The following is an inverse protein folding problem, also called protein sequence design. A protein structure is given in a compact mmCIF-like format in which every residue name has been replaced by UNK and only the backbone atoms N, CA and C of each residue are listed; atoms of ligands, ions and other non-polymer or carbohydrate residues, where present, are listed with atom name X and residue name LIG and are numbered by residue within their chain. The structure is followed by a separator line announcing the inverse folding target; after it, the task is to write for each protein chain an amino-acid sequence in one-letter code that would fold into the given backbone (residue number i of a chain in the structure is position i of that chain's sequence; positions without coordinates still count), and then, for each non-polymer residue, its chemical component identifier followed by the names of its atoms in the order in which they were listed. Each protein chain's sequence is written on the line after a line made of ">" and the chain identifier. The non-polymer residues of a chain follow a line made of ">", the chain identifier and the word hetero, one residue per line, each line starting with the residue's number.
data_IF_220315808133
#
_entry.id   IF_220315808133
#
_cell.length_a   1.000
_cell.length_b   1.000
_cell.length_c   1.000
_cell.angle_alpha   90.00
_cell.angle_beta   90.00
_cell.angle_gamma   90.00
#
_symmetry.space_group_name_H-M   'P 1'
#
loop_
_entity.id
_entity.type
_entity.pdbx_description
1 polymer ?
#
# COMPACT_ATOMS: atom_id res chain seq x y z
N UNK A 1 42.50 -5.82 -15.85
CA UNK A 1 41.89 -5.16 -14.66
C UNK A 1 40.41 -5.73 -14.43
N UNK A 2 40.52 -6.43 -13.81
CA UNK A 2 39.12 -6.89 -12.76
C UNK A 2 37.82 -6.42 -12.52
N UNK A 3 36.96 -6.03 -12.96
CA UNK A 3 35.45 -5.53 -12.85
C UNK A 3 35.64 -5.77 -11.13
N UNK A 4 35.23 -5.20 -10.29
CA UNK A 4 35.28 -5.51 -8.75
C UNK A 4 34.00 -5.30 -8.72
N UNK A 5 33.16 -6.11 -7.81
CA UNK A 5 31.62 -6.04 -8.05
C UNK A 5 30.53 -5.19 -7.51
N UNK A 6 29.37 -4.73 -8.06
CA UNK A 6 28.24 -4.47 -7.45
C UNK A 6 28.33 -4.43 -5.79
N UNK A 7 28.63 -4.15 -4.91
CA UNK A 7 28.21 -4.74 -3.97
C UNK A 7 28.71 -3.01 -2.99
N UNK A 8 27.83 -2.73 -2.27
CA UNK A 8 27.33 -1.48 -1.72
C UNK A 8 28.52 -1.65 -0.39
N UNK A 9 28.80 -0.20 0.48
CA UNK A 9 29.65 -0.41 1.20
C UNK A 9 28.95 -0.99 2.52
N UNK A 10 29.80 -2.05 2.72
CA UNK A 10 29.13 -3.06 4.12
C UNK A 10 29.32 -2.00 5.32
N UNK A 11 29.56 -1.26 5.02
CA UNK A 11 29.77 -0.09 6.55
C UNK A 11 28.72 0.66 6.45
N UNK A 12 28.13 1.44 5.31
CA UNK A 12 26.97 1.86 5.22
C UNK A 12 25.49 1.21 5.15
N UNK A 13 25.73 -0.52 4.49
CA UNK A 13 24.45 -1.25 4.74
C UNK A 13 24.42 -1.43 6.34
N UNK A 14 25.64 -2.10 7.21
CA UNK A 14 25.30 -2.28 8.40
C UNK A 14 24.74 -0.77 9.50
N UNK A 15 24.87 0.80 9.26
CA UNK A 15 24.20 1.36 10.14
C UNK A 15 22.83 1.58 9.53
N UNK A 16 22.55 1.23 8.29
CA UNK A 16 21.26 1.19 7.22
C UNK A 16 20.37 0.38 8.19
N UNK A 17 20.97 -0.86 8.47
CA UNK A 17 20.32 -2.25 8.65
C UNK A 17 20.05 -2.14 10.40
N UNK A 18 20.71 -1.64 11.23
CA UNK A 18 20.76 -0.92 12.37
C UNK A 18 20.00 -0.07 12.73
N UNK A 19 19.30 1.28 11.86
CA UNK A 19 18.98 1.89 11.69
C UNK A 19 17.20 1.06 11.97
N UNK A 20 17.51 0.52 10.49
CA UNK A 20 16.01 -0.24 10.54
C UNK A 20 15.12 -1.34 11.46
N UNK A 21 16.18 -1.78 12.28
CA UNK A 21 16.61 -2.70 13.28
C UNK A 21 15.80 -1.59 14.71
N UNK A 22 16.53 -0.83 15.05
CA UNK A 22 15.98 0.04 16.15
C UNK A 22 14.35 0.67 15.95
N UNK A 23 14.24 0.98 14.59
CA UNK A 23 12.91 1.36 13.83
C UNK A 23 11.55 0.10 14.73
N UNK A 24 12.24 -0.75 14.69
CA UNK A 24 11.11 -2.29 14.81
C UNK A 24 11.05 -2.28 16.28
N UNK A 25 12.27 -1.89 17.01
CA UNK A 25 12.00 -2.22 18.51
C UNK A 25 11.21 -0.66 19.20
N UNK A 26 10.52 -1.66 20.32
CA UNK A 26 9.46 -0.70 21.21
C UNK A 26 10.15 0.76 21.97
N UNK A 27 9.41 1.56 21.47
CA UNK A 27 10.21 2.64 21.95
C UNK A 27 10.11 2.97 23.47
N UNK A 28 9.67 2.18 24.33
CA UNK A 28 10.13 2.06 25.81
C UNK A 28 11.04 1.13 26.00
N UNK A 29 11.70 0.56 25.15
CA UNK A 29 12.89 -0.48 25.68
C UNK A 29 13.87 0.11 25.02
N UNK A 30 14.26 0.70 23.93
CA UNK A 30 15.11 1.72 23.40
C UNK A 30 15.67 2.80 24.38
N UNK A 31 16.63 2.63 24.79
CA UNK A 31 18.10 3.49 25.44
C UNK A 31 18.19 4.30 24.49
N UNK A 32 18.07 5.79 24.88
CA UNK A 32 18.67 6.94 24.17
C UNK A 32 20.29 6.41 24.06
N UNK A 33 21.08 5.69 24.91
CA UNK A 33 22.25 5.61 24.04
C UNK A 33 22.64 4.82 22.75
N UNK A 34 21.67 3.78 22.44
CA UNK A 34 21.24 3.28 21.32
C UNK A 34 20.83 4.40 19.78
N UNK A 35 20.67 5.03 19.81
CA UNK A 35 20.58 6.13 18.75
C UNK A 35 21.18 7.48 18.90
N UNK A 36 21.83 7.71 19.67
CA UNK A 36 23.31 8.21 20.08
C UNK A 36 24.29 7.88 19.73
N UNK A 37 24.42 6.28 20.08
CA UNK A 37 25.94 5.80 19.21
C UNK A 37 25.55 5.31 17.64
N UNK A 38 24.06 5.19 17.29
CA UNK A 38 23.88 4.87 15.91
C UNK A 38 24.14 6.33 15.77
N UNK A 39 23.85 7.41 15.79
CA UNK A 39 23.93 9.05 14.93
C UNK A 39 25.37 8.98 15.14
N UNK A 40 26.39 8.82 16.15
CA UNK A 40 27.69 9.06 16.24
C UNK A 40 28.35 7.93 15.09
N UNK A 41 27.60 7.28 14.40
CA UNK A 41 28.24 5.85 13.38
C UNK A 41 27.90 6.63 11.78
N UNK A 42 27.00 6.92 12.05
CA UNK A 42 26.71 8.07 11.32
C UNK A 42 27.42 9.36 10.65
N UNK A 43 27.34 9.74 11.36
CA UNK A 43 28.82 10.90 11.71
C UNK A 43 30.24 10.96 11.43
N UNK A 44 30.49 9.66 11.26
CA UNK A 44 31.50 9.05 11.24
C UNK A 44 31.88 8.45 9.76
N UNK A 45 30.71 8.10 9.79
CA UNK A 45 31.09 7.38 8.08
C UNK A 45 30.62 8.40 7.11
N UNK A 46 29.74 9.77 7.09
CA UNK A 46 29.98 10.64 6.56
C UNK A 46 31.28 11.47 6.34
N UNK A 47 32.05 11.70 7.31
CA UNK A 47 33.42 12.24 6.98
C UNK A 47 34.40 11.04 6.62
N UNK A 48 34.61 9.79 6.86
CA UNK A 48 35.18 9.13 6.08
C UNK A 48 34.45 8.73 4.23
N UNK A 49 33.12 8.62 3.86
CA UNK A 49 33.06 8.37 2.52
C UNK A 49 33.45 9.48 1.72
N UNK A 50 34.21 8.75 0.69
CA UNK A 50 33.79 9.93 -0.66
C UNK A 50 33.02 10.75 -1.49
N UNK A 51 32.67 11.69 -2.09
CA UNK A 51 31.36 12.12 -2.45
C UNK A 51 31.09 11.02 -3.87
N UNK A 52 29.63 10.29 -3.80
CA UNK A 52 29.32 9.82 -4.71
C UNK A 52 27.77 8.87 -4.67
N UNK A 53 27.41 8.01 -4.81
CA UNK A 53 26.22 7.70 -4.23
C UNK A 53 26.10 6.90 -3.17
N UNK A 54 27.22 6.04 -2.80
CA UNK A 54 27.15 5.44 -1.36
C UNK A 54 27.09 6.42 -0.25
N UNK A 55 27.53 7.38 -0.61
CA UNK A 55 27.76 9.14 0.37
C UNK A 55 26.12 9.83 0.49
N UNK A 56 25.40 9.83 -0.59
CA UNK A 56 24.09 10.35 -0.95
C UNK A 56 23.47 9.30 -0.19
N UNK A 57 23.07 7.84 -0.16
CA UNK A 57 22.69 7.17 0.18
C UNK A 57 22.70 7.18 1.96
N UNK A 58 23.87 6.99 2.57
CA UNK A 58 23.85 7.81 3.75
C UNK A 58 23.09 8.64 4.55
N UNK A 59 23.85 9.27 3.51
CA UNK A 59 23.17 11.00 4.34
C UNK A 59 21.17 11.16 3.61
N UNK A 60 20.86 10.15 3.31
CA UNK A 60 19.61 10.11 3.31
C UNK A 60 18.88 9.57 4.46
N UNK A 61 19.52 8.19 4.68
CA UNK A 61 19.05 7.31 6.00
C UNK A 61 19.78 7.97 7.23
N UNK A 62 20.58 8.78 6.49
CA UNK A 62 20.40 9.91 8.28
C UNK A 62 19.74 11.16 8.21
N UNK A 63 19.27 11.44 7.42
CA UNK A 63 17.95 12.23 7.34
C UNK A 63 17.09 11.46 8.04
N UNK A 64 16.50 10.45 7.35
CA UNK A 64 15.59 9.29 8.21
C UNK A 64 15.75 9.27 9.66
N UNK A 65 17.19 8.84 10.22
CA UNK A 65 17.36 8.75 11.54
C UNK A 65 16.93 10.38 11.92
N UNK A 66 17.21 11.25 11.70
CA UNK A 66 16.96 12.60 12.48
C UNK A 66 15.14 12.47 12.47
N UNK A 67 14.98 12.47 11.12
CA UNK A 67 12.94 11.88 11.10
C UNK A 67 12.79 11.47 12.19
N UNK A 68 13.25 10.10 12.48
CA UNK A 68 12.82 9.31 13.79
C UNK A 68 12.85 9.68 14.74
N UNK A 69 14.22 10.61 15.33
CA UNK A 69 14.37 10.92 16.06
C UNK A 69 13.26 12.28 16.64
N UNK A 70 13.18 12.72 16.08
CA UNK A 70 11.78 13.99 15.79
C UNK A 70 10.69 13.01 16.31
N UNK A 71 9.98 12.70 15.44
CA UNK A 71 9.05 12.13 15.84
C UNK A 71 8.91 11.40 16.95
N UNK A 72 9.86 10.18 17.79
CA UNK A 72 10.03 9.85 18.92
C UNK A 72 10.19 10.49 19.82
N UNK A 73 10.85 11.60 19.65
CA UNK A 73 11.00 13.03 20.98
C UNK A 73 10.02 14.17 20.86
N UNK A 74 9.47 14.19 20.19
CA UNK A 74 8.33 15.09 20.05
C UNK A 74 9.58 16.68 19.75
N UNK A 75 10.18 16.18 18.74
CA UNK A 75 11.63 17.36 18.99
C UNK A 75 11.69 17.98 17.86
N UNK A 76 11.32 19.06 17.53
CA UNK A 76 11.04 20.34 16.16
C UNK A 76 12.00 20.12 15.82
N UNK A 77 13.68 20.24 16.14
CA UNK A 77 15.03 20.91 15.50
C UNK A 77 15.21 19.31 15.26
N UNK A 78 14.90 18.13 15.66
CA UNK A 78 15.73 16.96 14.82
C UNK A 78 15.11 16.52 13.27
N UNK A 79 13.32 17.06 13.25
CA UNK A 79 12.37 17.21 12.43
C UNK A 79 12.67 18.56 11.71
N UNK A 80 13.34 19.63 11.95
CA UNK A 80 13.70 20.41 11.15
C UNK A 80 15.12 20.20 10.33
N UNK A 81 16.13 18.87 11.35
CA UNK A 81 17.38 18.66 10.80
C UNK A 81 17.63 17.63 9.73
N UNK A 82 16.48 17.04 9.86
CA UNK A 82 15.94 15.69 8.99
C UNK A 82 15.30 16.75 7.67
N UNK A 83 14.52 17.54 7.33
CA UNK A 83 14.07 18.41 6.68
C UNK A 83 15.20 18.91 5.86
N UNK A 84 15.76 19.85 6.16
CA UNK A 84 17.11 20.53 5.90
C UNK A 84 17.89 19.45 5.10
N UNK A 85 18.34 18.36 5.88
CA UNK A 85 19.48 17.35 5.46
C UNK A 85 18.85 16.33 4.10
N UNK A 86 17.50 16.78 3.91
CA UNK A 86 16.82 15.48 2.89
C UNK A 86 16.53 16.62 1.29
N UNK A 87 16.67 18.00 1.84
CA UNK A 87 17.10 18.87 1.25
C UNK A 87 18.45 19.15 0.12
N UNK A 88 19.09 19.28 1.38
CA UNK A 88 20.47 19.27 1.19
C UNK A 88 21.54 18.28 0.37
N UNK A 89 20.41 17.27 -0.05
CA UNK A 89 20.91 15.99 -0.48
C UNK A 89 20.51 16.15 -2.09
N UNK A 90 19.12 16.37 -2.05
CA UNK A 90 18.26 16.48 -3.32
C UNK A 90 19.24 17.69 -4.13
N UNK A 91 20.20 18.39 -3.35
CA UNK A 91 20.47 19.67 -4.25
C UNK A 91 22.05 19.47 -4.19
N UNK A 92 22.38 18.67 -3.90
CA UNK A 92 24.01 18.06 -3.71
C UNK A 92 23.85 17.14 -4.69
N UNK A 93 23.31 16.07 -4.59
CA UNK A 93 23.19 15.09 -5.80
C UNK A 93 21.96 14.70 -6.83
N UNK A 94 21.82 15.57 -7.72
CA UNK A 94 20.63 15.15 -8.08
C UNK A 94 20.54 13.97 -9.19
N UNK A 95 21.56 13.28 -9.27
CA UNK A 95 21.46 12.28 -10.16
C UNK A 95 21.62 10.72 -9.13
N UNK A 96 21.36 10.79 -8.46
CA UNK A 96 21.27 9.81 -7.81
C UNK A 96 19.54 9.54 -8.09
N UNK A 97 19.44 8.27 -7.75
CA UNK A 97 17.85 7.35 -7.27
C UNK A 97 16.82 8.19 -6.40
N UNK A 98 17.44 8.31 -5.34
CA UNK A 98 17.04 8.92 -4.03
C UNK A 98 16.84 10.67 -3.71
N UNK A 99 17.31 10.94 -5.00
CA UNK A 99 17.47 12.73 -4.96
C UNK A 99 15.85 13.72 -4.72
N UNK A 100 14.96 12.81 -5.65
CA UNK A 100 13.68 13.28 -5.73
C UNK A 100 12.65 13.01 -4.56
N UNK A 101 12.93 11.66 -3.88
CA UNK A 101 12.65 11.16 -2.92
C UNK A 101 13.07 11.64 -1.32
N UNK A 102 14.26 12.24 -1.72
CA UNK A 102 14.66 13.26 -0.41
C UNK A 102 13.63 14.61 -0.80
N UNK A 103 14.01 15.05 -1.39
CA UNK A 103 13.01 16.08 -1.73
C UNK A 103 11.45 16.31 -1.34
N UNK A 104 10.74 14.84 -1.99
CA UNK A 104 9.72 14.84 -1.55
C UNK A 104 9.30 14.63 0.00
N UNK A 105 9.97 13.73 0.81
CA UNK A 105 10.46 13.62 1.98
C UNK A 105 10.02 14.92 2.47
N UNK A 106 11.19 15.83 2.52
CA UNK A 106 11.52 17.47 3.26
C UNK A 106 10.29 17.94 2.89
N UNK A 107 9.46 18.11 1.81
CA UNK A 107 8.11 18.47 1.54
C UNK A 107 7.24 17.95 2.92
N UNK A 108 6.96 16.57 2.48
CA UNK A 108 6.31 15.91 3.84
C UNK A 108 6.41 16.40 5.29
N UNK A 109 7.77 16.61 5.46
CA UNK A 109 8.00 17.25 6.75
C UNK A 109 7.53 18.43 6.91
N UNK A 110 7.75 19.48 6.21
CA UNK A 110 7.08 20.72 6.40
C UNK A 110 5.73 20.94 6.14
N UNK A 111 5.19 19.99 5.30
CA UNK A 111 3.19 19.94 5.27
C UNK A 111 3.06 19.60 6.78
N UNK A 112 3.32 18.55 7.24
CA UNK A 112 2.91 17.56 8.42
C UNK A 112 3.12 18.52 9.68
N UNK A 113 4.69 17.67 10.15
CA UNK A 113 5.29 17.97 11.28
C UNK A 113 5.79 19.48 11.53
N UNK A 114 5.95 20.11 10.61
CA UNK A 114 6.89 21.51 10.85
C UNK A 114 6.09 22.32 10.54
N UNK A 115 4.69 22.09 9.62
CA UNK A 115 3.41 22.85 9.58
C UNK A 115 4.25 24.95 8.37
N UNK A 116 4.73 24.54 7.52
CA UNK A 116 5.75 25.46 6.80
C UNK A 116 5.13 25.65 5.60
N UNK A 117 3.80 26.20 5.35
CA UNK A 117 2.88 26.05 3.37
C UNK A 117 3.78 27.14 3.05
N UNK A 118 4.53 27.89 3.08
CA UNK A 118 5.23 28.34 2.34
C UNK A 118 6.31 27.85 1.61
N UNK A 119 6.96 27.59 2.77
CA UNK A 119 7.96 26.32 2.18
C UNK A 119 7.78 25.20 1.42
N UNK A 120 6.41 24.96 1.50
CA UNK A 120 6.09 23.36 1.00
C UNK A 120 5.60 23.93 -0.38
N UNK A 121 5.00 25.50 -1.13
CA UNK A 121 4.91 25.94 -2.22
C UNK A 121 5.80 25.52 -2.83
N UNK A 122 7.17 26.03 -2.44
CA UNK A 122 8.30 26.38 -3.15
C UNK A 122 8.97 24.87 -3.84
N UNK A 123 9.40 24.26 -2.73
CA UNK A 123 9.64 23.11 -2.77
C UNK A 123 8.73 22.04 -3.61
N UNK A 124 7.51 22.44 -3.95
CA UNK A 124 6.57 21.46 -4.63
C UNK A 124 7.26 21.94 -6.29
N UNK A 125 7.36 23.19 -6.23
CA UNK A 125 7.91 23.92 -7.69
C UNK A 125 9.50 23.40 -8.15
N UNK A 126 10.21 23.30 -7.21
CA UNK A 126 11.54 23.16 -7.20
C UNK A 126 11.58 21.56 -7.27
N UNK A 127 10.79 20.50 -6.68
CA UNK A 127 10.28 18.80 -7.53
C UNK A 127 10.05 18.79 -8.48
N UNK A 128 9.22 20.08 -9.11
CA UNK A 128 8.59 19.70 -10.41
C UNK A 128 9.54 20.19 -11.85
N UNK A 129 10.17 21.17 -11.44
CA UNK A 129 11.05 21.79 -12.10
C UNK A 129 12.33 21.09 -12.50
N UNK A 130 13.09 20.51 -11.08
CA UNK A 130 14.65 20.10 -10.68
C UNK A 130 14.66 18.40 -11.30
N UNK A 131 13.10 17.58 -11.35
CA UNK A 131 12.93 16.51 -11.24
C UNK A 131 11.38 16.16 -12.36
N UNK A 132 11.84 16.73 -13.39
CA UNK A 132 10.04 16.80 -14.45
C UNK A 132 10.01 15.24 -14.68
N UNK A 133 10.66 14.65 -14.49
CA UNK A 133 10.38 12.65 -14.30
C UNK A 133 10.14 12.19 -13.13
N UNK A 134 10.04 12.89 -12.13
CA UNK A 134 10.17 12.10 -10.81
C UNK A 134 8.61 12.03 -10.77
N UNK A 135 8.26 10.97 -10.16
CA UNK A 135 7.18 10.30 -9.62
C UNK A 135 5.89 10.93 -8.66
N UNK A 136 7.09 11.37 -7.50
CA UNK A 136 6.18 12.82 -6.59
C UNK A 136 6.07 13.91 -7.27
N UNK A 137 6.19 13.90 -8.28
CA UNK A 137 5.63 15.23 -8.81
C UNK A 137 4.25 15.56 -8.94
N UNK A 138 3.37 14.39 -8.76
CA UNK A 138 1.87 14.50 -9.16
C UNK A 138 0.96 14.01 -7.87
N UNK A 139 2.12 14.04 -6.74
CA UNK A 139 1.11 13.97 -5.66
C UNK A 139 1.21 15.34 -4.57
N UNK A 140 0.99 16.15 -5.41
CA UNK A 140 0.70 16.98 -4.46
C UNK A 140 -0.49 17.84 -5.45
N UNK A 141 -1.16 17.92 -6.78
CA UNK A 141 -2.25 18.38 -7.63
C UNK A 141 -3.54 18.00 -7.34
N UNK A 142 -3.60 18.32 -5.99
CA UNK A 142 -5.03 18.07 -5.19
C UNK A 142 -5.28 18.99 -4.51
N UNK A 143 -4.58 20.38 -4.56
CA UNK A 143 -5.20 21.18 -3.98
C UNK A 143 -5.67 22.52 -4.92
N UNK A 144 -6.83 21.93 -5.63
CA UNK A 144 -7.80 23.13 -6.01
C UNK A 144 -9.01 22.94 -5.13
N UNK A 145 -9.09 23.41 -3.84
CA UNK A 145 -10.55 23.10 -3.12
C UNK A 145 -11.95 23.74 -4.39
N UNK A 146 -13.44 23.10 -4.09
CA UNK A 146 -14.41 23.50 -4.87
C UNK A 146 -15.61 22.23 -5.60
N UNK A 147 -16.47 21.99 -3.94
CA UNK A 147 -17.45 21.39 -4.80
C UNK A 147 -17.90 20.44 -5.28
N UNK A 148 -18.15 19.01 -4.71
CA UNK A 148 -18.95 18.13 -5.67
C UNK A 148 -17.99 16.95 -6.02
N UNK A 149 -17.94 16.35 -5.02
CA UNK A 149 -17.23 14.79 -4.95
C UNK A 149 -18.54 13.91 -5.35
N UNK A 150 -19.17 14.21 -6.17
CA UNK A 150 -20.21 13.04 -7.26
C UNK A 150 -19.95 13.79 -8.43
N UNK A 151 -19.40 13.81 -9.03
CA UNK A 151 -19.27 13.98 -10.36
C UNK A 151 -17.42 13.67 -11.11
N UNK A 152 -16.56 13.46 -10.13
CA UNK A 152 -15.55 13.23 -10.76
C UNK A 152 -15.07 11.93 -10.89
N UNK A 153 -15.88 10.82 -11.00
CA UNK A 153 -15.30 10.07 -12.02
C UNK A 153 -15.10 10.01 -13.26
N UNK A 154 -16.62 11.10 -13.60
CA UNK A 154 -16.54 10.99 -15.13
C UNK A 154 -15.80 11.75 -15.98
N UNK A 155 -15.01 12.87 -15.61
CA UNK A 155 -14.45 13.25 -17.21
C UNK A 155 -13.45 12.70 -17.28
N UNK A 156 -12.31 11.84 -16.75
CA UNK A 156 -11.03 11.23 -17.07
C UNK A 156 -11.16 10.17 -18.40
N UNK A 157 -11.80 9.44 -18.91
CA UNK A 157 -12.08 8.99 -20.17
C UNK A 157 -12.21 9.49 -21.34
N UNK A 158 -11.79 10.73 -21.36
CA UNK A 158 -12.03 11.44 -22.26
C UNK A 158 -10.50 11.49 -23.38
N UNK A 159 -9.22 11.10 -22.49
CA UNK A 159 -8.21 11.37 -23.08
C UNK A 159 -7.95 9.96 -24.05
N UNK A 160 -8.20 8.70 -24.46
CA UNK A 160 -8.21 7.52 -24.93
C UNK A 160 -7.32 6.72 -24.46
N UNK A 161 -7.04 7.21 -22.86
CA UNK A 161 -6.48 6.14 -22.13
C UNK A 161 -7.36 5.23 -21.25
N UNK A 162 -6.85 4.35 -20.94
CA UNK A 162 -7.67 3.14 -20.43
C UNK A 162 -7.68 3.58 -18.98
N UNK A 163 -8.54 2.92 -18.19
CA UNK A 163 -8.62 2.93 -16.84
C UNK A 163 -7.51 2.38 -16.37
N UNK A 164 -6.84 2.68 -15.50
CA UNK A 164 -5.92 1.86 -14.20
C UNK A 164 -6.61 0.93 -13.44
N UNK A 165 -6.71 -0.07 -13.01
CA UNK A 165 -6.79 -1.32 -11.93
C UNK A 165 -5.38 -1.79 -10.81
N UNK A 166 -5.77 -1.26 -9.75
CA UNK A 166 -4.62 -1.54 -8.82
C UNK A 166 -5.08 -2.69 -7.89
N UNK A 167 -4.29 -3.72 -8.52
CA UNK A 167 -4.38 -5.19 -7.70
C UNK A 167 -3.32 -4.76 -6.28
N UNK A 168 -3.75 -5.54 -5.47
CA UNK A 168 -3.09 -5.12 -4.09
C UNK A 168 -3.28 -6.62 -3.30
N UNK A 169 -2.01 -7.44 -3.50
CA UNK A 169 -1.77 -8.78 -2.98
C UNK A 169 -1.59 -8.21 -1.63
N UNK A 170 -2.35 -9.13 -0.76
CA UNK A 170 -2.00 -8.75 0.90
C UNK A 170 -1.38 -9.31 1.37
N UNK A 171 -0.27 -9.32 2.72
CA UNK A 171 0.48 -9.41 3.13
C UNK A 171 1.64 -9.80 2.53
N UNK A 172 3.16 -10.44 2.49
CA UNK A 172 4.52 -10.48 1.76
C UNK A 172 5.56 -10.06 2.43
N UNK A 173 6.60 -11.11 1.97
CA UNK A 173 7.04 -11.42 3.32
C UNK A 173 7.69 -11.78 4.53
N UNK A 174 7.77 -11.44 5.66
CA UNK A 174 7.80 -11.87 7.30
C UNK A 174 6.21 -12.03 7.23
N UNK A 175 5.07 -11.38 6.62
CA UNK A 175 3.66 -11.46 6.85
C UNK A 175 3.37 -12.50 6.11
N UNK A 176 3.52 -13.79 6.48
CA UNK A 176 2.21 -14.54 6.33
C UNK A 176 1.18 -14.53 5.91
N UNK A 177 0.28 -13.64 6.43
CA UNK A 177 -0.93 -13.70 6.48
C UNK A 177 -1.13 -14.86 7.26
N UNK A 178 -3.10 -15.26 6.73
CA UNK A 178 -3.44 -16.72 7.08
C UNK A 178 -2.20 -17.96 7.05
N UNK A 179 -2.05 -18.90 7.72
CA UNK A 179 -1.40 -20.08 7.51
C UNK A 179 -2.49 -21.10 7.88
N UNK A 180 -3.11 -22.02 6.85
CA UNK A 180 -4.03 -22.95 6.97
C UNK A 180 -3.86 -24.28 6.87
N UNK A 181 -4.71 -25.47 6.35
CA UNK A 181 -4.50 -26.37 6.06
C UNK A 181 -3.56 -26.87 5.45
N UNK A 182 -2.80 -27.42 5.60
CA UNK A 182 -1.55 -28.36 4.73
C UNK A 182 -0.26 -27.02 4.23
N UNK A 183 -0.30 -25.97 5.51
CA UNK A 183 0.32 -25.04 5.26
C UNK A 183 0.11 -23.82 3.87
N UNK A 184 -1.18 -23.91 3.77
CA UNK A 184 -1.28 -23.12 2.81
C UNK A 184 -1.39 -21.38 3.29
N UNK A 185 -0.45 -21.16 2.33
CA UNK A 185 -0.43 -19.21 2.96
C UNK A 185 -1.12 -18.49 2.16
N UNK A 186 -1.15 -17.77 2.92
CA UNK A 186 -2.49 -16.80 2.17
C UNK A 186 -1.20 -15.40 1.08
N UNK A 187 -0.57 -14.85 1.49
CA UNK A 187 0.82 -14.08 0.88
C UNK A 187 0.83 -14.89 -0.24
N UNK A 188 0.93 -16.48 -0.35
CA UNK A 188 1.23 -16.93 -1.53
C UNK A 188 0.25 -16.93 -2.76
N UNK A 189 -0.74 -17.54 -2.10
CA UNK A 189 -2.25 -18.04 -3.07
C UNK A 189 -2.85 -16.27 -3.17
N UNK A 190 -2.65 -15.05 -2.61
CA UNK A 190 -3.54 -13.88 -2.95
C UNK A 190 -2.32 -13.46 -4.03
N UNK A 191 -0.56 -13.63 -3.83
CA UNK A 191 -0.05 -13.80 -5.32
C UNK A 191 0.20 -14.36 -6.49
N UNK A 192 -0.44 -15.64 -6.06
CA UNK A 192 -0.55 -15.98 -7.66
C UNK A 192 -1.75 -16.13 -8.19
N UNK A 193 -3.44 -15.45 -7.59
CA UNK A 193 -4.41 -15.19 -7.92
C UNK A 193 -4.45 -13.24 -8.36
N UNK A 194 -3.34 -12.75 -7.92
CA UNK A 194 -3.51 -11.37 -8.38
C UNK A 194 -2.86 -11.44 -9.91
N UNK A 195 -2.00 -12.24 -9.80
CA UNK A 195 -1.07 -12.22 -11.73
C UNK A 195 -1.92 -12.99 -12.14
N UNK A 196 -2.61 -13.82 -11.77
CA UNK A 196 -3.95 -14.11 -12.87
C UNK A 196 -5.17 -13.02 -12.85
N UNK A 197 -5.44 -12.71 -12.34
CA UNK A 197 -6.33 -11.59 -12.52
C UNK A 197 -5.91 -10.52 -13.69
N UNK A 198 -4.38 -10.11 -13.33
CA UNK A 198 -3.36 -9.32 -14.17
C UNK A 198 -3.69 -9.66 -15.49
N UNK A 199 -3.54 -10.77 -15.62
CA UNK A 199 -3.19 -11.69 -17.26
C UNK A 199 -4.67 -11.42 -17.86
N UNK A 200 -5.69 -11.83 -17.71
CA UNK A 200 -6.56 -11.98 -17.67
C UNK A 200 -7.47 -10.19 -18.21
N UNK A 201 -7.21 -9.32 -17.05
CA UNK A 201 -7.52 -8.05 -17.26
C UNK A 201 -6.62 -7.28 -18.67
N UNK A 202 -5.52 -7.73 -18.53
CA UNK A 202 -4.57 -7.24 -19.68
C UNK A 202 -5.20 -7.75 -20.78
N UNK A 203 -5.67 -9.25 -20.92
CA UNK A 203 -5.78 -9.57 -21.97
C UNK A 203 -7.69 -9.60 -23.04
N UNK A 204 -8.46 -8.80 -21.67
CA UNK A 204 -9.33 -8.07 -21.43
C UNK A 204 -9.88 -6.55 -22.51
N UNK A 205 -8.43 -6.75 -22.67
CA UNK A 205 -8.19 -4.74 -22.78
C UNK A 205 -8.99 -3.50 -22.74
N UNK A 206 -9.70 -3.59 -21.31
CA UNK A 206 -10.42 -2.70 -20.51
C UNK A 206 -10.07 -1.68 -19.96
N UNK A 207 -8.84 -1.98 -19.24
CA UNK A 207 -8.14 -1.33 -18.14
C UNK A 207 -6.22 -2.00 -18.64
N UNK A 208 -5.72 -0.73 -17.85
CA UNK A 208 -4.40 -0.63 -17.47
C UNK A 208 -4.39 -1.76 -16.26
N UNK A 209 -3.33 -2.23 -15.62
CA UNK A 209 -2.79 -2.99 -14.50
C UNK A 209 -1.80 -2.40 -14.08
N UNK A 210 -1.81 -2.75 -12.45
CA UNK A 210 -0.36 -2.45 -11.92
C UNK A 210 -0.98 -3.15 -10.18
N UNK A 211 0.33 -4.04 -9.85
CA UNK A 211 0.15 -4.96 -8.38
C UNK A 211 1.10 -3.49 -7.46
N UNK A 212 -0.08 -3.73 -6.62
CA UNK A 212 1.34 -3.25 -5.19
C UNK A 212 2.17 -3.93 -4.74
N UNK A 213 2.73 -4.92 -5.18
CA UNK A 213 3.69 -5.77 -5.23
C UNK A 213 4.08 -7.03 -6.26
N UNK A 214 4.75 -7.47 -6.85
CA UNK A 214 5.19 -8.36 -7.79
C UNK A 214 6.03 -9.53 -7.49
N UNK A 215 6.13 -9.78 -6.02
CA UNK A 215 7.00 -10.24 -5.41
C UNK A 215 6.97 -10.79 -4.37
N UNK A 216 7.33 -11.26 -2.86
CA UNK A 216 7.17 -11.87 -1.91
C UNK A 216 8.03 -10.67 -1.17
N UNK A 217 7.27 -9.16 -0.69
CA UNK A 217 7.67 -8.64 0.00
C UNK A 217 6.69 -8.08 0.68
N UNK A 218 7.39 -7.24 2.04
CA UNK A 218 6.23 -6.68 2.52
C UNK A 218 6.34 -5.10 1.88
N UNK A 219 5.01 -4.66 1.93
CA UNK A 219 4.06 -3.46 1.81
C UNK A 219 3.31 -3.64 2.91
N UNK A 220 4.13 -2.17 3.71
CA UNK A 220 2.76 -1.65 4.75
C UNK A 220 1.31 -0.98 4.45
N UNK A 221 0.59 -1.08 4.89
CA UNK A 221 -1.14 -0.87 4.94
C UNK A 221 -1.29 0.26 4.36
N UNK A 222 -0.60 1.50 4.37
CA UNK A 222 -0.69 2.40 4.09
C UNK A 222 -0.48 2.97 2.59
N UNK A 223 1.11 2.57 2.47
CA UNK A 223 1.29 2.64 1.14
C UNK A 223 0.72 2.23 -0.01
N UNK A 224 -0.03 0.88 0.05
CA UNK A 224 -0.88 0.39 -0.52
C UNK A 224 -1.90 0.96 -1.80
N UNK A 225 -2.17 2.04 -0.52
CA UNK A 225 -3.80 3.10 -1.29
C UNK A 225 -2.83 4.23 -1.55
N UNK A 226 -1.71 4.69 -0.91
CA UNK A 226 -1.24 5.82 -1.40
C UNK A 226 -0.47 5.74 -2.65
N UNK A 227 -0.02 4.07 -3.45
CA UNK A 227 0.24 4.17 -4.63
C UNK A 227 -0.97 3.98 -5.32
N UNK A 228 -1.85 3.63 -5.29
CA UNK A 228 -3.02 3.97 -6.12
C UNK A 228 -3.58 4.90 -6.18
N UNK A 229 -3.16 5.82 -5.27
CA UNK A 229 -3.86 7.39 -5.22
C UNK A 229 -2.55 8.20 -5.89
N UNK A 230 -1.33 8.21 -6.33
CA UNK A 230 -0.74 8.47 -6.69
C UNK A 230 -0.30 8.09 -8.66
N UNK A 231 -0.72 7.15 -8.20
CA UNK A 231 -1.06 6.53 -10.11
C UNK A 231 -2.07 7.18 -10.73
N UNK A 232 -3.22 7.40 -9.77
CA UNK A 232 -4.42 7.80 -10.40
C UNK A 232 -5.18 6.81 -10.90
N UNK A 233 -5.34 5.26 -10.32
CA UNK A 233 -5.75 4.77 -9.99
C UNK A 233 -7.36 4.94 -10.18
N UNK A 234 -8.30 4.29 -11.39
CA UNK A 234 -9.48 4.46 -11.29
C UNK A 234 -10.65 3.41 -10.25
N UNK A 235 -9.85 2.22 -10.25
CA UNK A 235 -10.08 1.29 -8.93
C UNK A 235 -8.99 0.63 -7.88
N UNK A 236 -9.24 0.35 -6.90
CA UNK A 236 -8.19 -0.42 -6.23
C UNK A 236 -9.13 -1.58 -5.66
N UNK A 237 -8.39 -2.79 -5.86
CA UNK A 237 -8.86 -4.19 -5.31
C UNK A 237 -7.72 -4.91 -4.43
N UNK A 238 -8.49 -4.75 -3.27
CA UNK A 238 -7.11 -5.49 -2.38
C UNK A 238 -7.93 -7.04 -2.33
N UNK A 239 -6.78 -8.28 -2.52
CA UNK A 239 -6.90 -9.12 -2.91
C UNK A 239 -5.97 -10.55 -1.27
N UNK A 240 -7.39 -10.98 -0.36
CA UNK A 240 -7.26 -11.17 1.02
C UNK A 240 -7.60 -12.92 0.63
N UNK A 241 -7.33 -13.73 1.51
CA UNK A 241 -7.65 -15.16 1.70
C UNK A 241 -8.54 -15.08 3.29
N UNK A 242 -9.90 -15.52 3.62
CA UNK A 242 -10.09 -15.09 4.90
C UNK A 242 -9.70 -16.89 5.65
N UNK A 243 -9.91 -16.76 7.13
CA UNK A 243 -9.37 -17.30 7.88
C UNK A 243 -10.49 -17.34 9.21
N UNK A 244 -10.88 -18.53 9.72
CA UNK A 244 -11.57 -18.81 11.09
C UNK A 244 -10.85 -19.12 12.27
N UNK A 245 -10.64 -18.41 13.39
CA UNK A 245 -10.37 -19.04 15.04
C UNK A 245 -11.50 -20.04 15.22
N UNK A 246 -12.34 -19.59 15.40
CA UNK A 246 -13.57 -20.53 15.91
C UNK A 246 -14.83 -21.09 14.50
N UNK A 247 -15.11 -22.23 15.39
CA UNK A 247 -15.67 -23.20 13.91
C UNK A 247 -14.77 -23.16 12.65
N UNK A 248 -13.48 -23.62 12.75
CA UNK A 248 -12.75 -23.28 11.59
C UNK A 248 -13.58 -23.74 10.18
N UNK A 249 -14.20 -25.15 10.06
CA UNK A 249 -14.61 -25.82 9.22
C UNK A 249 -15.66 -25.71 8.81
N UNK A 250 -16.47 -24.92 9.74
CA UNK A 250 -18.49 -24.33 9.23
C UNK A 250 -18.30 -22.99 8.53
N UNK A 251 -17.19 -21.98 8.46
CA UNK A 251 -17.06 -21.22 7.75
C UNK A 251 -16.43 -20.78 6.60
N UNK A 252 -17.02 -20.91 5.46
CA UNK A 252 -16.27 -20.81 4.44
C UNK A 252 -17.16 -19.84 3.24
N UNK A 253 -16.42 -19.50 2.07
CA UNK A 253 -17.15 -18.67 0.65
C UNK A 253 -16.21 -17.63 0.86
N UNK A 254 -16.82 -16.73 -0.09
CA UNK A 254 -16.21 -15.22 -0.33
C UNK A 254 -17.01 -14.11 -0.06
N UNK A 255 -16.72 -13.26 0.14
CA UNK A 255 -16.97 -12.21 0.68
C UNK A 255 -16.51 -10.65 0.04
N UNK A 256 -16.96 -9.52 0.09
CA UNK A 256 -16.45 -8.20 -0.25
C UNK A 256 -16.60 -7.12 0.49
N UNK A 257 -15.66 -6.38 0.92
CA UNK A 257 -15.78 -5.70 1.90
C UNK A 257 -15.00 -3.84 1.32
N UNK A 258 -15.99 -2.52 1.81
CA UNK A 258 -15.28 -1.61 1.77
C UNK A 258 -15.90 -0.95 2.91
N UNK A 259 -14.80 0.06 2.83
CA UNK A 259 -14.67 0.95 3.76
C UNK A 259 -15.59 1.69 4.63
N UNK A 260 -16.12 1.39 6.13
CA UNK A 260 -16.85 1.94 6.37
C UNK A 260 -16.41 2.09 8.34
N UNK A 261 -16.80 3.29 8.90
CA UNK A 261 -16.75 3.40 10.55
C UNK A 261 -17.64 2.59 11.38
N UNK A 262 -18.57 2.54 10.62
CA UNK A 262 -19.41 1.54 10.96
C UNK A 262 -19.41 -0.03 10.79
N UNK A 263 -18.92 -0.55 11.55
CA UNK A 263 -18.23 -2.05 11.57
C UNK A 263 -19.84 -3.16 11.69
N UNK A 264 -19.19 -4.12 10.99
CA UNK A 264 -20.14 -5.56 10.44
C UNK A 264 -19.22 -5.81 11.95
N UNK A 265 -20.14 -6.04 12.91
CA UNK A 265 -19.68 -7.17 14.04
C UNK A 265 -19.02 -8.31 14.06
N UNK A 266 -19.98 -8.84 12.56
CA UNK A 266 -18.99 -10.32 12.31
C UNK A 266 -17.81 -10.31 11.46
N UNK A 267 -17.57 -8.90 11.73
CA UNK A 267 -15.80 -8.56 11.07
C UNK A 267 -14.82 -8.41 11.90
N UNK A 268 -15.17 -8.25 13.22
CA UNK A 268 -14.37 -7.51 14.48
C UNK A 268 -13.04 -8.69 14.32
N UNK A 269 -13.10 -9.31 13.83
CA UNK A 269 -12.32 -10.49 14.51
C UNK A 269 -11.36 -10.39 13.08
N UNK A 270 -11.62 -10.36 12.03
CA UNK A 270 -10.90 -10.51 10.67
C UNK A 270 -10.03 -8.94 10.62
N UNK A 271 -10.89 -8.43 10.87
CA UNK A 271 -10.83 -6.79 11.04
C UNK A 271 -9.12 -6.52 12.05
N UNK A 272 -9.36 -6.87 13.07
CA UNK A 272 -7.99 -7.04 14.36
C UNK A 272 -6.95 -7.79 13.69
N UNK A 273 -7.03 -9.02 12.51
CA UNK A 273 -6.15 -9.42 12.00
C UNK A 273 -5.66 -8.97 10.95
N UNK A 274 -6.23 -8.51 9.81
CA UNK A 274 -6.39 -7.23 8.70
C UNK A 274 -5.32 -6.07 9.13
N UNK A 275 -5.72 -5.72 10.18
CA UNK A 275 -5.28 -4.23 10.75
C UNK A 275 -3.99 -4.11 12.09
N UNK A 276 -3.49 -5.46 11.99
CA UNK A 276 -2.22 -5.86 12.65
C UNK A 276 -0.91 -5.02 12.11
N UNK A 277 -1.11 -3.58 12.45
CA UNK A 277 0.33 -2.50 12.78
C UNK A 277 0.89 -2.95 13.55
N UNK A 278 2.60 -2.57 13.14
CA UNK A 278 3.38 -2.95 13.98
C UNK A 278 3.12 -1.35 15.09
N UNK A 279 3.86 -1.46 15.95
CA UNK A 279 4.02 -0.27 17.11
C UNK A 279 4.26 1.06 16.76
N UNK A 280 5.29 1.34 15.80
CA UNK A 280 5.40 2.57 14.96
C UNK A 280 4.19 2.81 14.20
N UNK A 281 3.81 2.09 13.33
CA UNK A 281 2.49 2.28 12.68
C UNK A 281 1.17 2.67 13.00
N UNK A 282 0.63 1.95 14.58
CA UNK A 282 -0.07 2.50 15.14
C UNK A 282 0.08 3.91 16.13
N UNK A 283 1.23 4.04 16.46
CA UNK A 283 1.54 5.52 16.89
C UNK A 283 1.61 6.59 15.83
N UNK A 284 2.06 6.84 14.20
CA UNK A 284 1.76 7.07 13.33
C UNK A 284 0.10 7.39 13.25
N UNK A 285 -0.88 6.78 13.45
CA UNK A 285 -2.14 6.34 13.07
C UNK A 285 -3.13 7.23 14.05
N UNK A 286 -2.86 6.97 15.48
CA UNK A 286 -3.60 7.71 16.17
C UNK A 286 -3.77 8.88 16.11
N UNK A 287 -3.29 10.27 15.26
CA UNK A 287 -3.98 11.22 15.29
C UNK A 287 -4.87 11.55 14.35
N UNK A 288 -5.00 10.44 12.64
CA UNK A 288 -5.13 10.65 11.41
C UNK A 288 -6.72 9.47 11.14
N UNK A 289 -6.82 8.53 11.98
CA UNK A 289 -7.91 7.66 11.34
C UNK A 289 -9.07 8.36 11.18
N UNK A 290 -9.74 9.69 12.36
CA UNK A 290 -10.55 10.08 12.04
C UNK A 290 -10.68 10.90 10.62
N UNK A 291 -9.44 11.83 9.95
CA UNK A 291 -9.78 11.72 9.01
C UNK A 291 -9.73 11.22 7.44
N UNK A 292 -8.99 10.16 8.14
CA UNK A 292 -9.12 9.07 6.73
C UNK A 292 -10.35 8.53 6.63
N UNK A 293 -11.16 8.54 7.52
CA UNK A 293 -12.43 7.87 7.58
C UNK A 293 -13.91 8.98 7.04
N UNK A 294 -13.29 10.13 6.99
CA UNK A 294 -13.94 11.01 6.26
C UNK A 294 -14.35 11.70 4.77
N UNK A 295 -13.24 10.84 4.40
CA UNK A 295 -12.69 10.82 2.91
C UNK A 295 -13.89 9.98 1.72
N UNK A 296 -14.74 10.73 1.17
CA UNK A 296 -16.11 10.01 0.26
C UNK A 296 -15.83 8.52 -0.26
N UNK A 297 -14.71 7.82 -0.21
CA UNK A 297 -14.21 6.68 -0.57
C UNK A 297 -15.77 5.74 0.00
N UNK A 298 -16.30 5.59 0.83
CA UNK A 298 -17.23 4.84 1.35
C UNK A 298 -18.84 4.80 0.48
N UNK A 299 -18.82 6.19 -0.01
CA UNK A 299 -20.19 6.43 -0.76
C UNK A 299 -20.05 5.74 -2.26
N UNK A 300 -18.42 5.76 -2.85
CA UNK A 300 -18.08 5.20 -4.12
C UNK A 300 -17.57 4.07 -4.16
N UNK A 301 -17.49 3.30 -3.24
CA UNK A 301 -17.06 1.81 -2.88
C UNK A 301 -18.39 1.22 -2.67
N UNK A 302 -19.06 1.56 -2.56
CA UNK A 302 -20.30 0.80 -1.84
C UNK A 302 -20.95 0.34 -3.44
N UNK A 303 -21.14 1.13 -4.43
CA UNK A 303 -21.99 0.65 -5.73
C UNK A 303 -20.83 -0.65 -6.05
N UNK A 304 -19.90 -0.20 -5.87
CA UNK A 304 -18.45 -1.15 -6.85
C UNK A 304 -18.54 -2.39 -6.35
N UNK A 305 -18.42 -2.58 -4.92
CA UNK A 305 -18.73 -3.38 -3.88
C UNK A 305 -19.56 -4.38 -4.66
N UNK A 306 -20.95 -3.92 -5.05
CA UNK A 306 -22.04 -4.84 -4.83
C UNK A 306 -21.98 -5.52 -6.46
N UNK A 307 -21.10 -4.41 -7.48
CA UNK A 307 -21.69 -4.74 -9.02
C UNK A 307 -20.62 -5.65 -9.18
N UNK A 308 -19.47 -5.66 -8.32
CA UNK A 308 -18.27 -6.94 -8.71
C UNK A 308 -18.81 -8.48 -7.81
N UNK A 309 -19.40 -7.97 -6.44
CA UNK A 309 -20.13 -9.13 -5.90
C UNK A 309 -21.27 -9.60 -6.85
N UNK A 310 -22.13 -8.97 -7.22
CA UNK A 310 -23.83 -9.53 -8.20
C UNK A 310 -22.75 -10.34 -9.13
N UNK A 311 -21.80 -9.88 -10.08
CA UNK A 311 -21.00 -10.27 -11.10
C UNK A 311 -20.24 -11.49 -10.57
N UNK A 312 -19.41 -11.70 -9.65
CA UNK A 312 -19.16 -12.63 -9.36
C UNK A 312 -19.77 -14.01 -8.94
N UNK A 313 -21.01 -13.77 -8.08
CA UNK A 313 -21.96 -14.79 -7.41
C UNK A 313 -22.40 -14.89 -9.27
N UNK A 314 -22.72 -14.09 -10.12
CA UNK A 314 -23.44 -14.84 -11.78
C UNK A 314 -22.53 -15.68 -12.30
N UNK A 315 -21.03 -15.41 -11.85
CA UNK A 315 -20.11 -16.14 -12.59
C UNK A 315 -19.44 -17.48 -12.01
N UNK A 316 -19.51 -17.14 -10.79
CA UNK A 316 -19.25 -18.19 -10.26
C UNK A 316 -20.27 -19.75 -10.39
N UNK A 317 -19.18 -20.89 -10.83
CA UNK A 317 -20.17 -22.00 -10.51
C UNK A 317 -20.82 -22.50 -9.29
N UNK A 318 -21.80 -22.65 -8.97
CA UNK A 318 -22.44 -23.50 -7.65
C UNK A 318 -21.69 -24.32 -7.44
N UNK A 319 -20.79 -25.22 -8.31
CA UNK A 319 -20.55 -26.29 -7.43
C UNK A 319 -19.13 -26.90 -8.25
N UNK A 320 -17.93 -27.05 -7.42
CA UNK A 320 -17.20 -27.16 -7.78
C UNK A 320 -16.49 -28.32 -7.26
N UNK A 321 -16.03 -29.95 -7.98
CA UNK A 321 -15.90 -30.99 -7.42
C UNK A 321 -16.40 -31.33 -6.32
N UNK A 322 -17.78 -31.38 -6.32
CA UNK A 322 -19.18 -31.42 -5.52
C UNK A 322 -19.35 -30.97 -4.29
N UNK A 323 -18.14 -29.77 -4.47
CA UNK A 323 -18.37 -28.57 -3.11
C UNK A 323 -18.90 -27.71 -3.47
N UNK A 324 -19.91 -26.92 -2.71
CA UNK A 324 -20.99 -25.68 -2.85
C UNK A 324 -20.42 -24.41 -2.79
N UNK A 325 -19.83 -23.60 -3.80
CA UNK A 325 -19.49 -22.31 -3.73
C UNK A 325 -20.26 -21.53 -2.37
N UNK A 326 -19.94 -20.89 -1.29
CA UNK A 326 -20.41 -20.25 -0.57
C UNK A 326 -20.65 -18.53 -1.19
N UNK A 327 -21.80 -17.73 -1.30
CA UNK A 327 -21.36 -16.41 -1.32
C UNK A 327 -22.06 -15.25 0.06
N UNK A 328 -20.78 -15.16 0.71
CA UNK A 328 -21.73 -14.71 1.71
C UNK A 328 -21.98 -13.03 1.87
N UNK A 329 -21.49 -12.58 0.80
CA UNK A 329 -22.11 -10.52 0.67
C UNK A 329 -21.32 -9.82 0.26
N UNK A 330 -21.81 -8.78 0.54
CA UNK A 330 -21.19 -7.55 0.91
C UNK A 330 -20.89 -6.77 1.98
N UNK A 331 -19.93 -6.38 2.99
CA UNK A 331 -19.80 -5.91 4.33
C UNK A 331 -19.16 -4.77 4.23
N UNK A 332 -19.41 -3.67 5.27
CA UNK A 332 -18.40 -2.70 5.76
C UNK A 332 -17.76 -2.92 7.00
N UNK A 333 -16.49 -2.96 6.94
CA UNK A 333 -15.50 -2.90 7.94
C UNK A 333 -14.41 -2.02 7.76
N UNK A 334 -13.96 -1.29 8.84
CA UNK A 334 -12.74 -0.13 8.87
C UNK A 334 -11.47 -0.87 8.63
N UNK A 335 -11.62 -1.20 7.55
CA UNK A 335 -9.93 -1.99 7.04
C UNK A 335 -8.98 -0.69 6.89
N UNK A 336 -7.87 -0.69 7.33
CA UNK A 336 -6.90 -0.16 7.03
C UNK A 336 -6.07 0.09 5.51
N UNK A 337 -6.18 -0.75 4.95
CA UNK A 337 -5.74 -0.81 3.79
C UNK A 337 -6.43 -0.47 3.10
N UNK A 338 -7.76 -0.10 3.42
CA UNK A 338 -8.79 0.58 2.15
C UNK A 338 -8.87 1.95 2.93
N UNK A 339 -8.07 2.66 3.68
CA UNK A 339 -7.94 3.99 3.98
C UNK A 339 -7.61 4.98 3.29
N UNK A 340 -8.11 6.19 2.97
CA UNK A 340 -7.21 7.56 2.34
C UNK A 340 -7.47 6.92 0.87
N UNK A 341 -7.78 5.47 0.29
CA UNK A 341 -8.24 5.46 -1.13
C UNK A 341 -8.92 6.86 -2.05
N UNK A 342 -8.77 7.62 -2.94
CA UNK A 342 -9.41 8.54 -3.52
C UNK A 342 -10.22 8.26 -4.61
N UNK A 343 -10.33 6.65 -4.92
CA UNK A 343 -10.98 5.51 -5.78
C UNK A 343 -12.05 4.81 -5.01
N UNK A 344 -12.91 4.18 -5.59
CA UNK A 344 -13.83 3.01 -5.32
C UNK A 344 -12.33 1.75 -4.72
N UNK A 345 -12.64 1.50 -3.69
CA UNK A 345 -12.00 0.61 -2.92
C UNK A 345 -12.68 -0.63 -2.42
N UNK A 346 -12.11 -1.69 -2.48
CA UNK A 346 -12.51 -3.24 -1.67
C UNK A 346 -11.60 -3.67 -1.50
N UNK A 347 -11.59 -4.57 -0.45
CA UNK A 347 -10.88 -5.70 0.03
C UNK A 347 -11.97 -6.89 -0.63
N UNK A 348 -11.56 -8.25 -1.25
CA UNK A 348 -12.08 -9.70 -1.47
C UNK A 348 -11.38 -10.34 -0.32
N UNK A 349 -12.57 -10.57 0.09
CA UNK A 349 -11.89 -12.12 0.93
C UNK A 349 -12.12 -13.26 0.26
N UNK A 350 -11.17 -14.03 -0.39
CA UNK A 350 -11.85 -15.71 -1.09
C UNK A 350 -11.08 -16.35 -0.09
N UNK A 351 -12.29 -16.98 0.06
CA UNK A 351 -12.65 -18.52 0.58
C UNK A 351 -12.05 -18.36 1.54
N UNK A 352 -11.69 -19.58 2.82
CA UNK A 352 -11.49 -20.00 3.99
C UNK A 352 -9.64 -20.74 3.86
N UNK A 353 -8.75 -20.35 4.28
CA UNK A 353 -7.48 -21.67 4.31
C UNK A 353 -7.77 -22.47 5.59
N UNK A 354 -8.91 -21.66 6.47
CA UNK A 354 -9.00 -22.77 7.75
C UNK A 354 -10.06 -23.84 7.56
N UNK A 355 -10.56 -23.71 6.25
CA UNK A 355 -12.19 -24.77 5.99
C UNK A 355 -11.35 -25.75 5.20
N UNK A 356 -11.70 -27.10 5.43
CA UNK A 356 -10.54 -28.20 4.45
C UNK A 356 -11.46 -28.10 3.28
N UNK A 357 -12.95 -28.02 2.74
CA UNK A 357 -13.19 -27.88 1.35
C UNK A 357 -12.82 -26.87 1.03
N UNK A 358 -12.78 -25.79 1.05
CA UNK A 358 -11.88 -24.11 0.41
C UNK A 358 -10.23 -24.71 0.10
N UNK A 359 -10.00 -25.38 1.44
CA UNK A 359 -8.58 -25.00 1.71
C UNK A 359 -8.46 -26.66 0.48
N UNK A 360 -8.92 -27.45 0.05
CA UNK A 360 -8.93 -28.48 -0.41
C UNK A 360 -9.15 -27.55 -2.66
N UNK A 361 -9.77 -26.67 -2.43
CA UNK A 361 -9.97 -25.98 -3.88
C UNK A 361 -8.99 -25.19 -4.10
N UNK A 362 -8.78 -24.24 -2.52
CA UNK A 362 -7.87 -23.13 -3.05
C UNK A 362 -6.16 -24.03 -3.57
N UNK A 363 -6.03 -25.45 -3.00
CA UNK A 363 -4.67 -26.02 -2.96
C UNK A 363 -4.68 -26.23 -4.58
N UNK A 364 -5.74 -26.67 -5.55
CA UNK A 364 -6.12 -26.59 -6.84
C UNK A 364 -5.22 -25.28 -7.73
N UNK A 365 -4.90 -25.42 -8.60
CA UNK A 365 -4.31 -24.38 -9.88
C UNK A 365 -5.46 -23.92 -10.76
N UNK A 366 -6.34 -25.19 -10.62
CA UNK A 366 -7.53 -24.76 -11.53
C UNK A 366 -8.26 -23.96 -11.63
N UNK A 367 -8.71 -23.94 -9.79
CA UNK A 367 -9.55 -23.40 -9.00
C UNK A 367 -9.21 -21.82 -9.05
N UNK A 368 -7.91 -21.68 -8.67
CA UNK A 368 -7.11 -20.69 -8.21
C UNK A 368 -7.07 -19.54 -9.71
N UNK A 369 -7.23 -20.38 -11.25
CA UNK A 369 -7.59 -19.90 -12.33
C UNK A 369 -8.52 -18.96 -12.35
N UNK A 370 -9.88 -20.34 -12.53
CA UNK A 370 -10.89 -20.01 -12.34
C UNK A 370 -11.44 -18.90 -11.75
N UNK A 371 -11.12 -18.96 -10.44
CA UNK A 371 -11.41 -17.60 -8.96
C UNK A 371 -10.86 -16.38 -10.03
N UNK A 372 -9.79 -16.40 -10.58
CA UNK A 372 -8.57 -15.01 -10.80
C UNK A 372 -9.96 -14.86 -12.06
N UNK A 373 -10.24 -15.70 -12.95
CA UNK A 373 -11.08 -14.94 -14.05
C UNK A 373 -12.40 -14.59 -14.06
N UNK A 374 -12.79 -14.96 -12.97
CA UNK A 374 -14.12 -14.51 -12.57
C UNK A 374 -14.14 -12.72 -11.96
N UNK A 375 -13.25 -12.76 -11.41
CA UNK A 375 -12.78 -12.01 -10.07
C UNK A 375 -12.45 -10.43 -11.71
N UNK A 376 -11.65 -11.45 -12.65
CA UNK A 376 -10.93 -10.18 -13.92
C UNK A 376 -12.19 -10.19 -14.39
N UNK A 377 -13.06 -11.20 -14.74
CA UNK A 377 -14.47 -10.40 -15.81
C UNK A 377 -15.61 -9.63 -14.84
N UNK A 378 -15.50 -9.50 -13.36
CA UNK A 378 -16.72 -8.75 -13.34
C UNK A 378 -15.83 -7.61 -12.74
N UNK A 379 -14.42 -7.53 -12.50
CA UNK A 379 -14.14 -5.81 -13.10
C UNK A 379 -14.40 -5.55 -14.05
N UNK A 380 -13.82 -5.98 -15.02
CA UNK A 380 -14.11 -5.66 -16.53
C UNK A 380 -15.45 -5.45 -16.97
N UNK A 381 -16.55 -6.22 -16.17
CA UNK A 381 -17.53 -5.67 -16.52
C UNK A 381 -17.98 -4.43 -15.79
N UNK A 382 -17.09 -3.90 -14.62
CA UNK A 382 -18.07 -3.07 -14.20
C UNK A 382 -16.90 -1.64 -15.06
N UNK A 383 -15.83 -1.87 -15.24
CA UNK A 383 -15.00 -0.52 -16.21
C UNK A 383 -15.95 -0.79 -17.62
N UNK A 384 -16.37 -1.40 -17.87
CA UNK A 384 -17.33 -1.13 -19.57
C UNK A 384 -18.40 -0.26 -19.06
N UNK A 385 -19.07 -1.05 -17.94
CA UNK A 385 -20.68 -0.44 -17.78
C UNK A 385 -20.36 0.76 -17.38
N UNK A 386 -19.32 2.13 -16.61
CA UNK A 386 -18.92 3.11 -16.05
C UNK A 386 -18.62 3.64 -17.58
N UNK A 387 -17.95 3.14 -18.31
CA UNK A 387 -17.33 3.46 -19.95
C UNK A 387 -18.42 4.15 -20.24
N UNK A 388 -19.78 3.10 -20.54
CA UNK A 388 -20.94 3.36 -21.12
C UNK A 388 -22.03 4.05 -20.73
N UNK A 389 -21.91 4.30 -19.68
CA UNK A 389 -22.99 5.41 -18.82
C UNK A 389 -22.44 6.73 -19.49
N UNK A 390 -21.52 7.28 -20.17
CA UNK A 390 -21.10 8.51 -20.56
C UNK A 390 -21.14 8.81 -21.63
N UNK A 391 -22.37 7.98 -22.73
CA UNK A 391 -22.71 8.30 -23.95
C UNK A 391 -24.08 8.81 -23.71
#
# INVERSE_FOLDING_TARGET
>A
MTFVSAEGDERVEGVINRLKSLRNTDASLTKSESWNSLKKQFDELQKSLPQGREKARLLFYRAVLFEELGRRGGDSLNLQLAAESFLNLSRSYPGVDLADEALYRAILLFEGDLRDPQKVVSLKEELSSRFPHSEYRFMFSSQVGGKGASHKIISRYSSGILPLVVLDPGHGGDDEGAVGIAGLREKDLVLSISRLIEKYLLESRCCRVVLTRERDEFMPLFERTAMANRLQASLFVSIHINAAEAAHDRVRGYEIFYVSSDANPEAVQLVKRENQLGVTQKAALGGFIQDLYRRGASRVSAPFAKAIFSSMKKEFPKVVDGISLQARGVAKAPFFVLFGAEMPAVLLELFFVTNSDDAYLLSQPSFRELTAEVIATSIANYVKQESVGER
#
